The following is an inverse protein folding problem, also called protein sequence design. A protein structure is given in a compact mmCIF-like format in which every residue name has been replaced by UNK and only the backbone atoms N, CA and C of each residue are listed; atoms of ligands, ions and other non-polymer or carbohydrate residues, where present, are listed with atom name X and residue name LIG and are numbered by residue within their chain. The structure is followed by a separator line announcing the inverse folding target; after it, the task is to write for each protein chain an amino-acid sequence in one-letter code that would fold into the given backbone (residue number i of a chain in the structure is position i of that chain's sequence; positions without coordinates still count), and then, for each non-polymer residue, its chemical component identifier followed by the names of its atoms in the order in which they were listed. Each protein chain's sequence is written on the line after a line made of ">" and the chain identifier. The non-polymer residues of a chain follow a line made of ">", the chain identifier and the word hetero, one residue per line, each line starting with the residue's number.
data_IF_581808362991
#
_entry.id   IF_581808362991
#
_cell.length_a   1.000
_cell.length_b   1.000
_cell.length_c   1.000
_cell.angle_alpha   90.00
_cell.angle_beta   90.00
_cell.angle_gamma   90.00
#
_symmetry.space_group_name_H-M   'P 1'
#
loop_
_entity.id
_entity.type
_entity.pdbx_description
1 polymer ?
#
# COMPACT_ATOMS: atom_id res chain seq x y z
N UNK A 1 21.68 19.87 -15.16
CA UNK A 1 21.81 18.59 -15.15
C UNK A 1 20.35 18.47 -15.55
N UNK A 2 19.20 18.89 -15.26
CA UNK A 2 17.67 18.77 -16.55
C UNK A 2 17.37 19.75 -17.32
N UNK A 3 16.72 19.73 -18.62
CA UNK A 3 16.11 20.86 -19.71
C UNK A 3 14.66 20.71 -18.89
N UNK A 4 14.63 22.21 -18.97
CA UNK A 4 12.84 22.25 -18.95
C UNK A 4 12.72 22.71 -20.66
N UNK A 5 11.44 21.13 -21.10
CA UNK A 5 10.65 20.79 -22.20
C UNK A 5 9.97 22.33 -22.37
N UNK A 6 8.82 22.62 -21.73
CA UNK A 6 7.35 23.14 -21.72
C UNK A 6 7.32 23.58 -20.26
N UNK A 7 7.06 24.49 -20.32
CA UNK A 7 6.61 25.51 -18.94
C UNK A 7 6.32 24.60 -17.92
N UNK A 8 7.55 24.41 -17.12
CA UNK A 8 7.54 23.88 -15.70
C UNK A 8 7.53 22.08 -15.77
N UNK A 9 7.85 21.54 -16.87
CA UNK A 9 8.17 20.02 -16.98
C UNK A 9 9.72 19.80 -17.30
N UNK A 10 10.30 19.41 -16.50
CA UNK A 10 11.50 19.32 -15.91
C UNK A 10 12.19 17.54 -16.20
N UNK A 11 12.56 17.52 -17.38
CA UNK A 11 13.24 16.32 -17.56
C UNK A 11 14.71 16.29 -17.72
N UNK A 12 15.46 15.03 -16.98
CA UNK A 12 16.87 15.02 -16.76
C UNK A 12 17.54 14.82 -18.43
N UNK A 13 18.43 15.03 -18.20
CA UNK A 13 19.76 14.86 -19.30
C UNK A 13 20.29 13.47 -19.49
N UNK A 14 20.71 12.93 -20.49
CA UNK A 14 21.35 12.07 -20.61
C UNK A 14 22.30 11.98 -19.66
N UNK A 15 22.43 10.88 -18.78
CA UNK A 15 23.56 11.27 -17.86
C UNK A 15 23.57 12.52 -16.66
N UNK A 16 22.22 12.39 -16.48
CA UNK A 16 21.87 13.26 -15.28
C UNK A 16 22.58 12.47 -14.18
N UNK A 17 21.96 11.32 -13.97
CA UNK A 17 22.26 10.98 -12.76
C UNK A 17 23.72 10.20 -12.30
N UNK A 18 24.44 9.99 -13.08
CA UNK A 18 25.90 9.95 -13.29
C UNK A 18 26.61 11.02 -12.75
N UNK A 19 26.51 12.29 -13.37
CA UNK A 19 26.59 13.73 -13.03
C UNK A 19 25.95 14.17 -11.39
N UNK A 20 24.87 13.81 -10.91
CA UNK A 20 23.97 14.23 -9.98
C UNK A 20 25.45 13.04 -8.65
N UNK A 21 25.63 11.84 -8.84
CA UNK A 21 26.21 11.04 -8.22
C UNK A 21 27.32 11.23 -7.84
N UNK A 22 28.33 11.54 -9.20
CA UNK A 22 29.89 12.10 -9.16
C UNK A 22 30.28 13.75 -7.90
N UNK A 23 28.89 14.28 -8.04
CA UNK A 23 29.43 15.94 -7.27
C UNK A 23 28.88 15.65 -5.65
N UNK A 24 28.10 14.47 -5.24
CA UNK A 24 27.96 13.65 -4.13
C UNK A 24 28.45 12.93 -3.33
N UNK A 25 29.01 12.21 -4.41
CA UNK A 25 30.06 11.18 -3.57
C UNK A 25 30.57 11.35 -2.86
N UNK A 26 31.87 12.58 -3.02
CA UNK A 26 32.31 13.11 -1.77
C UNK A 26 32.00 13.24 -0.68
N UNK A 27 30.64 13.85 -0.17
CA UNK A 27 29.91 13.85 0.68
C UNK A 27 28.93 12.86 1.15
N UNK A 28 28.83 11.75 0.21
CA UNK A 28 27.98 10.42 0.74
C UNK A 28 29.21 9.22 1.31
N UNK A 29 28.30 8.70 2.50
CA UNK A 29 28.90 7.47 3.06
C UNK A 29 27.80 6.50 2.75
N UNK A 30 28.22 5.36 1.76
CA UNK A 30 27.37 4.36 1.98
C UNK A 30 27.27 3.67 2.58
N UNK A 31 26.32 3.03 3.39
CA UNK A 31 26.45 2.04 4.11
C UNK A 31 26.45 0.61 3.50
N UNK A 32 27.40 -0.44 3.06
CA UNK A 32 26.92 -1.40 2.38
C UNK A 32 26.00 -2.57 3.62
N UNK A 33 25.05 -3.03 3.19
CA UNK A 33 24.17 -3.90 3.78
C UNK A 33 24.75 -5.47 4.06
N UNK A 34 25.79 -5.34 3.40
CA UNK A 34 26.64 -7.08 3.56
C UNK A 34 28.01 -6.77 4.34
N UNK A 35 28.13 -5.57 5.25
CA UNK A 35 29.40 -5.12 6.44
C UNK A 35 28.81 -4.73 7.72
N UNK A 36 26.97 -4.96 7.81
CA UNK A 36 26.52 -4.61 9.09
C UNK A 36 25.80 -5.95 8.68
N UNK A 37 26.42 -7.18 9.04
CA UNK A 37 25.61 -8.42 8.52
C UNK A 37 24.99 -8.56 10.22
N UNK A 38 24.06 -8.77 10.50
CA UNK A 38 23.02 -9.26 10.93
C UNK A 38 22.25 -9.59 9.53
N UNK A 39 22.65 -11.17 9.32
CA UNK A 39 21.99 -11.81 7.84
C UNK A 39 20.36 -11.61 7.85
N UNK A 40 19.56 -10.59 7.91
CA UNK A 40 18.36 -10.48 7.57
C UNK A 40 17.88 -12.22 6.88
N UNK A 41 17.02 -12.64 7.22
CA UNK A 41 15.83 -13.80 6.72
C UNK A 41 15.54 -13.55 5.09
N UNK A 42 15.58 -14.46 4.17
CA UNK A 42 14.93 -14.45 3.16
C UNK A 42 13.16 -13.30 3.15
N UNK A 43 13.08 -12.35 1.87
CA UNK A 43 11.86 -11.92 2.12
C UNK A 43 11.49 -12.11 0.94
N UNK A 44 10.39 -13.32 0.58
CA UNK A 44 9.68 -13.49 -0.25
C UNK A 44 8.49 -12.58 -0.45
N UNK A 45 8.42 -11.99 -1.76
CA UNK A 45 7.07 -11.56 -2.35
C UNK A 45 6.39 -12.36 -3.17
N UNK A 46 5.12 -12.42 -2.77
CA UNK A 46 4.18 -13.48 -3.31
C UNK A 46 3.07 -12.37 -3.80
N UNK A 47 2.75 -12.50 -5.44
CA UNK A 47 1.61 -11.24 -5.79
C UNK A 47 0.68 -12.73 -6.08
N UNK A 48 -0.50 -12.18 -5.23
CA UNK A 48 -2.03 -13.08 -5.35
C UNK A 48 -2.60 -12.08 -6.32
N UNK A 49 -3.34 -12.74 -7.22
CA UNK A 49 -4.24 -12.18 -8.36
C UNK A 49 -5.52 -12.45 -8.04
N UNK A 50 -6.74 -11.75 -8.42
CA UNK A 50 -7.91 -12.20 -8.66
C UNK A 50 -8.76 -11.26 -9.90
N UNK A 51 -9.55 -12.03 -10.18
CA UNK A 51 -10.59 -11.41 -11.35
C UNK A 51 -12.45 -10.96 -10.49
N UNK A 52 -12.53 -9.64 -11.13
CA UNK A 52 -13.29 -9.39 -10.99
C UNK A 52 -14.49 -8.62 -12.17
N UNK A 53 -15.46 -8.44 -11.82
CA UNK A 53 -17.09 -8.17 -12.85
C UNK A 53 -15.89 -6.37 -13.46
N UNK A 54 -15.18 -6.47 -14.54
CA UNK A 54 -14.33 -5.39 -14.73
C UNK A 54 -15.88 -3.86 -15.23
N UNK A 55 -16.99 -4.00 -15.62
CA UNK A 55 -18.03 -3.57 -16.27
C UNK A 55 -17.85 -2.27 -15.92
N UNK A 56 -18.42 -1.56 -14.45
CA UNK A 56 -18.54 -0.68 -13.79
C UNK A 56 -17.09 0.00 -13.69
N UNK A 57 -15.99 -0.74 -13.57
CA UNK A 57 -14.62 0.23 -13.90
C UNK A 57 -14.01 0.42 -14.91
N UNK A 58 -14.14 0.21 -15.53
CA UNK A 58 -14.03 0.06 -17.29
C UNK A 58 -15.02 1.81 -17.69
N UNK A 59 -16.47 1.30 -17.22
CA UNK A 59 -17.49 2.65 -17.73
C UNK A 59 -16.62 4.00 -16.43
N UNK A 60 -16.01 4.02 -15.38
CA UNK A 60 -14.99 5.29 -14.51
C UNK A 60 -14.15 5.39 -15.00
N UNK A 61 -13.37 4.55 -15.56
CA UNK A 61 -11.59 4.98 -16.40
C UNK A 61 -12.58 5.69 -17.60
N UNK A 62 -13.74 5.22 -18.13
CA UNK A 62 -13.36 5.51 -19.73
C UNK A 62 -14.70 7.31 -19.49
N UNK A 63 -15.75 7.33 -18.56
CA UNK A 63 -16.73 8.56 -18.43
C UNK A 63 -16.77 9.07 -17.31
N UNK A 64 -15.65 8.79 -16.62
CA UNK A 64 -15.16 9.60 -15.23
C UNK A 64 -16.54 9.60 -14.24
N UNK A 65 -17.44 8.24 -14.34
CA UNK A 65 -19.19 8.57 -13.91
C UNK A 65 -19.38 6.90 -13.79
N UNK A 66 -19.76 6.45 -13.02
CA UNK A 66 -20.65 4.93 -12.67
C UNK A 66 -21.81 4.92 -11.55
N UNK A 67 -22.63 4.30 -12.11
CA UNK A 67 -23.79 4.25 -11.06
C UNK A 67 -23.91 3.02 -11.11
N UNK A 68 -24.08 2.94 -9.72
CA UNK A 68 -23.99 1.55 -8.56
C UNK A 68 -25.13 2.14 -7.45
N UNK A 69 -25.60 0.60 -7.51
CA UNK A 69 -26.82 0.80 -6.17
C UNK A 69 -27.25 1.71 -6.35
N UNK A 70 -27.81 2.48 -7.71
CA UNK A 70 -28.93 3.67 -7.28
C UNK A 70 -28.31 5.19 -7.62
N UNK A 71 -26.95 4.61 -7.09
CA UNK A 71 -26.07 5.89 -6.86
C UNK A 71 -25.21 6.05 -7.84
N UNK A 72 -25.13 8.06 -8.45
CA UNK A 72 -24.21 7.99 -9.75
C UNK A 72 -23.21 8.58 -9.10
N UNK A 73 -21.98 8.12 -9.36
CA UNK A 73 -20.44 8.32 -8.77
C UNK A 73 -19.62 8.73 -9.22
N UNK A 74 -19.12 9.91 -10.13
CA UNK A 74 -18.37 10.72 -10.75
C UNK A 74 -17.06 10.99 -9.68
N UNK A 75 -15.90 11.45 -10.58
CA UNK A 75 -15.00 11.82 -10.37
C UNK A 75 -14.41 13.11 -11.37
N UNK A 76 -14.11 14.10 -10.76
CA UNK A 76 -13.98 15.50 -11.43
C UNK A 76 -12.97 15.88 -11.58
N UNK A 77 -11.64 15.00 -11.48
CA UNK A 77 -9.83 14.92 -11.52
C UNK A 77 -9.55 13.69 -11.89
N UNK A 78 -8.10 14.21 -12.51
CA UNK A 78 -7.74 12.75 -12.55
C UNK A 78 -7.16 11.88 -11.21
N UNK A 79 -6.74 12.57 -10.23
CA UNK A 79 -6.52 12.49 -8.55
C UNK A 79 -8.05 11.73 -8.49
N UNK A 80 -9.06 12.03 -8.55
CA UNK A 80 -10.35 11.63 -7.83
C UNK A 80 -10.34 10.25 -8.74
N UNK A 81 -10.23 10.23 -10.24
CA UNK A 81 -10.17 9.22 -10.60
C UNK A 81 -9.29 8.10 -10.44
N UNK A 82 -7.68 8.56 -10.12
CA UNK A 82 -7.11 7.37 -10.17
C UNK A 82 -7.61 6.78 -8.55
N UNK A 83 -7.74 7.53 -7.63
CA UNK A 83 -8.43 6.85 -6.37
C UNK A 83 -9.54 5.90 -6.06
N UNK A 84 -10.87 6.70 -7.34
CA UNK A 84 -11.97 6.13 -7.21
C UNK A 84 -11.28 4.47 -8.20
N UNK A 85 -10.51 4.37 -8.91
CA UNK A 85 -10.02 3.21 -9.96
C UNK A 85 -9.23 2.27 -8.45
N UNK A 86 -8.55 2.84 -7.80
CA UNK A 86 -8.30 2.03 -6.76
C UNK A 86 -8.55 0.93 -6.31
N UNK A 87 -9.98 2.17 -5.51
CA UNK A 87 -11.03 1.80 -4.83
C UNK A 87 -11.94 0.11 -5.32
N UNK A 88 -12.32 0.84 -6.35
CA UNK A 88 -12.91 -0.09 -7.72
C UNK A 88 -12.38 -1.73 -7.95
N UNK A 89 -10.80 -1.46 -8.22
CA UNK A 89 -10.16 -2.75 -7.89
C UNK A 89 -9.91 -3.35 -6.43
N UNK A 90 -10.41 -2.71 -5.63
CA UNK A 90 -10.96 -3.39 -4.24
C UNK A 90 -11.85 -3.94 -3.98
N UNK A 91 -13.12 -3.90 -5.09
CA UNK A 91 -14.69 -4.01 -5.18
C UNK A 91 -15.65 -2.83 -4.29
N UNK A 92 -15.09 -1.99 -4.09
CA UNK A 92 -16.08 -0.98 -3.43
C UNK A 92 -15.83 0.27 -3.85
N UNK A 93 -16.40 1.54 -3.82
CA UNK A 93 -16.36 2.86 -4.18
C UNK A 93 -16.82 3.40 -3.13
N UNK A 94 -16.31 4.86 -2.85
CA UNK A 94 -17.32 5.54 -2.46
C UNK A 94 -18.01 6.62 -3.31
N UNK A 95 -19.25 6.75 -2.87
CA UNK A 95 -19.90 7.54 -3.03
C UNK A 95 -20.10 8.95 -2.03
N UNK A 96 -20.21 10.13 -2.30
CA UNK A 96 -19.93 11.46 -1.64
C UNK A 96 -20.94 11.98 -1.73
N UNK A 97 -22.28 12.33 -1.03
CA UNK A 97 -23.66 13.08 -0.60
C UNK A 97 -23.23 13.94 0.21
N UNK A 98 -23.44 15.10 -0.62
CA UNK A 98 -23.65 16.66 0.35
C UNK A 98 -24.73 17.22 0.82
N UNK A 99 -24.56 17.05 1.87
CA UNK A 99 -26.08 17.56 2.14
C UNK A 99 -26.65 19.28 3.02
N UNK A 100 -27.37 20.07 3.04
CA UNK A 100 -27.43 21.07 3.56
C UNK A 100 -27.28 21.07 4.94
N UNK A 101 -26.71 21.64 6.20
CA UNK A 101 -26.22 21.37 7.07
C UNK A 101 -27.64 22.87 7.94
N UNK A 102 -28.51 22.50 8.91
CA UNK A 102 -29.31 23.57 9.78
C UNK A 102 -28.66 24.72 9.93
N UNK A 103 -27.31 25.14 9.59
CA UNK A 103 -26.53 26.55 9.55
C UNK A 103 -26.27 26.92 8.11
N UNK A 104 -26.97 28.08 7.57
CA UNK A 104 -27.15 28.62 6.80
C UNK A 104 -25.76 28.25 5.78
N UNK A 105 -25.42 28.41 4.79
CA UNK A 105 -24.24 28.06 3.95
C UNK A 105 -22.72 27.36 4.57
N UNK A 106 -23.75 25.95 4.98
CA UNK A 106 -22.13 24.89 5.52
C UNK A 106 -23.12 23.83 4.61
N UNK A 107 -22.39 23.14 4.35
CA UNK A 107 -22.74 21.53 3.53
C UNK A 107 -21.97 20.85 4.64
N UNK A 108 -22.49 19.50 4.92
CA UNK A 108 -21.81 18.40 5.57
C UNK A 108 -21.89 17.60 4.13
N UNK A 109 -20.43 16.62 4.39
CA UNK A 109 -20.15 15.72 3.04
C UNK A 109 -20.54 14.19 3.85
N UNK A 110 -21.19 13.66 3.25
CA UNK A 110 -20.88 12.14 3.89
C UNK A 110 -20.63 11.02 3.18
N UNK A 111 -19.83 10.09 3.18
CA UNK A 111 -19.16 9.25 2.47
C UNK A 111 -19.74 7.63 2.18
N UNK A 112 -20.58 7.10 1.66
CA UNK A 112 -20.77 6.13 1.55
C UNK A 112 -20.31 4.79 0.52
N UNK A 113 -20.05 3.86 1.33
CA UNK A 113 -19.31 2.64 0.38
C UNK A 113 -20.41 1.44 -0.27
N UNK A 114 -20.27 1.67 -1.82
CA UNK A 114 -20.73 0.79 -1.98
C UNK A 114 -20.20 -0.22 -2.87
N UNK A 115 -20.40 -1.27 -2.28
CA UNK A 115 -19.76 -3.33 -2.41
C UNK A 115 -20.59 -3.31 -3.60
N UNK A 116 -19.58 -3.98 -4.24
CA UNK A 116 -19.83 -4.95 -5.76
C UNK A 116 -19.20 -5.94 -5.82
N UNK A 117 -18.10 -6.31 -5.40
CA UNK A 117 -17.11 -7.31 -5.27
C UNK A 117 -16.83 -8.12 -4.04
N UNK A 118 -16.37 -9.36 -3.59
CA UNK A 118 -15.86 -9.29 -2.36
C UNK A 118 -14.75 -10.56 -2.51
N UNK A 119 -14.31 -10.63 -4.03
CA UNK A 119 -12.95 -11.05 -4.63
C UNK A 119 -11.86 -11.04 -3.83
N UNK A 120 -11.45 -9.76 -3.38
CA UNK A 120 -10.14 -9.63 -2.72
C UNK A 120 -10.72 -10.02 -1.17
N UNK A 121 -11.32 -10.06 -0.46
CA UNK A 121 -11.67 -10.53 0.44
C UNK A 121 -11.96 -12.31 1.01
N UNK A 122 -12.36 -12.72 -0.80
CA UNK A 122 -12.37 -14.35 -0.94
C UNK A 122 -10.68 -14.88 -1.14
N UNK A 123 -10.29 -14.06 -1.65
CA UNK A 123 -8.82 -14.53 -1.30
C UNK A 123 -7.92 -14.19 -0.42
N UNK A 124 -8.19 -13.14 0.11
CA UNK A 124 -7.32 -12.83 1.81
C UNK A 124 -7.59 -14.13 2.48
N UNK A 125 -9.23 -14.16 2.67
CA UNK A 125 -9.16 -15.60 3.57
C UNK A 125 -8.88 -17.20 3.19
N UNK A 126 -8.69 -17.46 1.84
CA UNK A 126 -7.40 -18.46 1.02
C UNK A 126 -6.09 -18.32 2.09
N UNK A 127 -5.45 -16.82 1.43
CA UNK A 127 -4.33 -16.71 2.01
C UNK A 127 -4.02 -16.86 3.79
N UNK A 128 -5.18 -16.70 4.58
CA UNK A 128 -5.25 -16.48 6.31
C UNK A 128 -5.13 -17.79 6.64
N UNK A 129 -5.78 -18.97 5.68
CA UNK A 129 -6.50 -20.54 6.02
C UNK A 129 -5.23 -21.35 5.57
N UNK A 130 -4.43 -20.78 4.83
CA UNK A 130 -3.09 -21.61 4.11
C UNK A 130 -2.13 -20.78 5.39
N UNK A 131 -2.00 -19.72 6.32
CA UNK A 131 -1.32 -19.08 7.37
C UNK A 131 -2.13 -19.31 8.94
N UNK A 132 -2.89 -20.16 9.12
CA UNK A 132 -3.48 -20.58 10.41
C UNK A 132 -2.31 -20.35 11.72
N UNK A 133 -1.25 -21.22 11.19
CA UNK A 133 -0.25 -21.28 12.48
C UNK A 133 0.19 -19.85 13.02
N UNK A 134 0.81 -18.65 11.52
CA UNK A 134 1.12 -17.82 11.94
C UNK A 134 0.48 -16.55 11.97
N UNK A 135 1.14 -15.44 12.80
CA UNK A 135 0.70 -14.14 13.20
C UNK A 135 0.55 -13.46 11.74
N UNK A 136 -0.58 -12.38 11.71
CA UNK A 136 -0.07 -11.86 10.03
C UNK A 136 -0.91 -10.75 10.30
N UNK A 137 0.23 -9.81 9.43
CA UNK A 137 -0.11 -8.09 9.01
C UNK A 137 -0.91 -7.63 7.93
N UNK A 138 -2.19 -7.32 8.52
CA UNK A 138 -2.85 -6.72 7.38
C UNK A 138 -2.72 -5.06 7.01
N UNK A 139 -2.52 -5.57 6.07
CA UNK A 139 -1.76 -3.72 5.12
C UNK A 139 -3.09 -3.28 4.51
N UNK A 140 -3.88 -1.94 5.11
CA UNK A 140 -4.58 -1.62 4.49
C UNK A 140 -4.88 0.81 4.18
N UNK A 141 -4.55 0.64 3.17
CA UNK A 141 -5.40 2.15 2.37
C UNK A 141 -6.27 3.07 3.12
N UNK A 142 -7.07 2.45 3.04
CA UNK A 142 -8.50 2.93 2.79
C UNK A 142 -9.17 2.64 4.35
N UNK A 143 -10.38 3.76 4.84
CA UNK A 143 -10.68 3.15 6.25
C UNK A 143 -11.96 2.34 5.80
N UNK A 144 -12.54 2.16 4.62
CA UNK A 144 -13.55 0.78 4.26
C UNK A 144 -12.95 -0.47 4.30
N UNK A 145 -11.87 -0.34 3.78
CA UNK A 145 -11.10 -1.69 4.05
C UNK A 145 -11.09 -2.25 5.45
N UNK A 146 -10.11 -1.30 6.29
CA UNK A 146 -10.97 -1.38 7.99
C UNK A 146 -11.83 -2.15 8.44
N UNK A 147 -12.73 -0.83 7.97
CA UNK A 147 -14.32 -1.66 8.61
C UNK A 147 -14.78 -2.96 8.32
N UNK A 148 -14.43 -3.23 6.82
CA UNK A 148 -14.66 -4.65 6.23
C UNK A 148 -13.98 -5.73 7.09
N UNK A 149 -12.32 -5.37 7.04
CA UNK A 149 -11.76 -6.35 7.63
C UNK A 149 -12.12 -6.42 9.55
N UNK A 150 -12.49 -5.26 10.06
CA UNK A 150 -13.18 -5.48 11.60
C UNK A 150 -14.56 -6.27 11.61
N UNK A 151 -15.21 -6.46 10.62
CA UNK A 151 -16.81 -6.88 10.02
C UNK A 151 -16.16 -8.06 10.22
N UNK A 152 -15.49 -8.64 9.17
CA UNK A 152 -15.47 -10.13 8.61
C UNK A 152 -13.99 -10.81 9.74
N UNK A 153 -13.10 -10.11 10.60
CA UNK A 153 -12.80 -11.20 11.40
C UNK A 153 -12.81 -9.81 12.79
N UNK A 154 -13.52 -10.51 13.54
CA UNK A 154 -13.88 -10.13 14.87
C UNK A 154 -12.73 -9.75 15.89
N UNK A 155 -11.89 -10.47 15.82
CA UNK A 155 -10.42 -10.80 16.23
C UNK A 155 -9.36 -9.88 15.99
N UNK A 156 -9.26 -9.12 14.91
CA UNK A 156 -9.06 -8.46 14.52
C UNK A 156 -8.19 -6.99 15.29
N UNK A 157 -6.80 -6.85 15.19
CA UNK A 157 -6.41 -5.76 16.24
C UNK A 157 -6.21 -4.32 15.52
N UNK A 158 -5.90 -3.28 16.10
CA UNK A 158 -5.27 -2.32 15.57
C UNK A 158 -4.87 -1.54 16.26
N UNK A 159 -3.28 -0.97 15.35
CA UNK A 159 -2.61 0.06 16.52
C UNK A 159 -3.28 0.97 17.36
N UNK A 160 -4.57 0.93 17.56
CA UNK A 160 -4.91 2.22 18.30
C UNK A 160 -5.65 1.22 19.49
N UNK A 161 -6.15 0.04 19.01
CA UNK A 161 -6.56 -0.65 20.29
C UNK A 161 -5.86 -1.07 22.24
N UNK A 162 -4.78 0.10 22.01
CA UNK A 162 -4.36 0.21 22.83
C UNK A 162 -2.98 0.17 22.98
N UNK A 163 -2.27 1.09 24.20
CA UNK A 163 -1.09 1.47 24.09
C UNK A 163 -0.12 0.04 24.50
N UNK A 164 -0.19 -0.90 24.80
CA UNK A 164 0.64 -2.06 24.71
C UNK A 164 0.52 -3.67 23.64
N UNK A 165 -0.67 -2.85 22.84
CA UNK A 165 -0.94 -3.50 21.38
C UNK A 165 0.61 -4.20 20.69
N UNK A 166 1.81 -3.61 20.75
CA UNK A 166 2.85 -3.56 20.00
C UNK A 166 3.42 -4.93 20.57
N UNK A 167 3.79 -4.96 21.96
CA UNK A 167 4.35 -5.32 22.99
C UNK A 167 3.01 -7.41 22.66
N UNK A 168 1.87 -6.94 23.11
CA UNK A 168 1.27 -8.27 23.07
C UNK A 168 1.54 -8.82 21.31
N UNK A 169 1.19 -8.20 20.17
CA UNK A 169 1.65 -8.56 19.50
C UNK A 169 3.33 -9.10 19.19
N UNK A 170 4.12 -8.89 19.46
CA UNK A 170 5.71 -9.67 19.87
C UNK A 170 5.60 -10.63 21.02
N UNK A 171 4.42 -10.59 21.92
CA UNK A 171 4.08 -11.55 22.86
C UNK A 171 3.84 -12.79 21.62
N UNK A 172 3.27 -12.94 20.97
CA UNK A 172 2.52 -13.88 19.97
C UNK A 172 0.85 -13.63 20.35
N UNK A 173 0.14 -12.77 21.20
CA UNK A 173 -0.76 -12.71 21.52
C UNK A 173 -2.03 -12.63 20.35
N UNK A 174 -1.67 -11.62 19.47
CA UNK A 174 -2.14 -11.40 18.38
C UNK A 174 -2.30 -11.90 17.68
N UNK A 175 -3.39 -12.67 16.22
CA UNK A 175 -3.19 -13.32 15.24
C UNK A 175 -2.82 -12.49 14.39
N UNK A 176 -3.97 -11.64 13.87
CA UNK A 176 -4.56 -10.47 12.93
C UNK A 176 -3.99 -8.89 13.71
N UNK A 177 -3.20 -8.22 12.75
CA UNK A 177 -2.83 -6.82 12.93
C UNK A 177 -3.18 -6.06 12.03
N UNK A 178 -4.42 -5.13 11.74
CA UNK A 178 -4.28 -4.03 11.07
C UNK A 178 -3.39 -3.50 10.84
N UNK A 179 -2.69 -2.76 9.83
CA UNK A 179 -1.67 -1.62 10.27
C UNK A 179 -1.96 -0.73 8.88
N UNK A 180 -1.98 0.76 9.04
CA UNK A 180 -2.07 1.13 7.75
C UNK A 180 -0.12 2.09 7.40
N UNK A 181 -0.09 2.03 5.89
CA UNK A 181 1.31 2.65 6.17
C UNK A 181 2.04 3.68 6.52
N UNK A 182 1.24 4.56 6.63
CA UNK A 182 1.55 5.97 7.33
C UNK A 182 1.55 5.53 8.75
N UNK A 183 1.09 4.88 9.38
CA UNK A 183 0.81 5.08 10.97
C UNK A 183 2.24 3.96 11.03
N UNK A 184 2.58 2.72 10.37
CA UNK A 184 3.62 1.98 10.42
C UNK A 184 5.06 2.86 10.34
N UNK A 185 5.17 4.24 9.78
CA UNK A 185 6.31 4.85 9.84
C UNK A 185 6.63 5.70 11.45
N UNK A 186 6.12 5.39 12.50
CA UNK A 186 6.39 5.78 13.92
C UNK A 186 7.80 4.32 14.41
N UNK A 187 8.45 4.12 13.68
CA UNK A 187 9.47 3.33 14.26
C UNK A 187 8.83 1.76 14.93
N UNK A 188 7.46 1.46 14.96
CA UNK A 188 7.64 0.76 15.57
C UNK A 188 7.91 -1.32 15.15
N UNK A 189 8.75 -1.80 15.97
CA UNK A 189 9.01 -2.93 16.12
C UNK A 189 8.27 -4.34 15.97
N UNK A 190 7.59 -4.77 15.09
CA UNK A 190 6.84 -5.77 14.80
C UNK A 190 7.26 -6.99 14.58
N UNK A 191 9.30 -6.58 14.02
CA UNK A 191 9.72 -8.38 13.80
C UNK A 191 9.67 -9.90 14.71
N UNK A 192 9.18 -9.45 16.13
CA UNK A 192 9.14 -10.45 16.42
C UNK A 192 7.99 -11.29 16.97
N UNK A 193 6.53 -10.64 16.62
CA UNK A 193 5.44 -11.39 16.67
C UNK A 193 4.91 -12.13 15.36
N UNK A 194 5.29 -11.81 14.10
CA UNK A 194 5.13 -12.61 12.82
C UNK A 194 6.17 -11.99 12.02
N UNK A 195 6.18 -13.19 10.89
CA UNK A 195 6.99 -13.11 9.95
C UNK A 195 5.94 -12.80 8.72
N UNK A 196 4.38 -12.28 8.65
CA UNK A 196 3.82 -12.45 7.48
C UNK A 196 2.92 -10.92 7.21
N UNK A 197 2.58 -10.94 6.27
CA UNK A 197 2.09 -9.22 5.83
C UNK A 197 1.42 -9.84 4.13
N UNK A 198 0.36 -9.37 4.67
CA UNK A 198 -0.61 -8.81 3.36
C UNK A 198 -0.70 -7.62 3.19
N UNK A 199 -0.77 -6.90 1.93
CA UNK A 199 -0.92 -5.65 1.24
C UNK A 199 -2.50 -5.99 0.67
N UNK A 200 -3.28 -5.20 1.30
CA UNK A 200 -5.72 -5.45 0.66
C UNK A 200 -4.86 -4.42 -0.60
N UNK A 201 -4.65 -3.54 -0.33
CA UNK A 201 -4.10 -2.80 -1.43
C UNK A 201 -2.37 -2.04 -1.31
N UNK A 202 -2.27 -1.41 -2.51
CA UNK A 202 -0.80 -0.83 -2.42
C UNK A 202 -0.77 0.83 -1.91
N UNK A 203 0.22 1.19 -1.42
CA UNK A 203 0.56 2.60 -1.31
C UNK A 203 1.11 2.75 -2.80
N UNK A 204 1.03 4.15 -3.12
CA UNK A 204 1.54 5.03 -4.62
C UNK A 204 3.04 5.37 -3.90
N UNK A 205 3.50 5.46 -2.89
CA UNK A 205 4.88 5.48 -2.02
C UNK A 205 5.43 4.36 -1.92
N UNK A 206 6.68 3.63 -2.65
CA UNK A 206 7.69 3.16 -2.62
C UNK A 206 8.03 3.66 -1.24
N UNK A 207 8.28 4.35 -0.68
CA UNK A 207 9.46 4.56 0.47
C UNK A 207 8.32 4.01 1.70
N UNK A 208 6.78 4.50 1.51
CA UNK A 208 5.76 3.63 2.41
C UNK A 208 5.29 2.18 2.05
N UNK A 209 5.73 1.72 0.93
CA UNK A 209 6.11 0.22 1.02
C UNK A 209 7.03 -0.80 2.13
N UNK A 210 8.14 -0.14 1.28
CA UNK A 210 9.57 -0.46 2.16
C UNK A 210 9.48 -0.34 3.58
N UNK A 211 8.92 0.65 3.85
CA UNK A 211 8.88 1.00 5.42
C UNK A 211 8.07 0.29 6.36
N UNK A 212 7.06 -0.03 5.46
CA UNK A 212 6.08 -0.95 5.86
C UNK A 212 6.42 -2.79 6.60
N UNK A 213 7.63 -2.87 5.00
CA UNK A 213 7.59 -4.25 4.78
C UNK A 213 8.89 -4.42 6.16
N UNK A 214 9.35 -2.98 6.27
CA UNK A 214 10.64 -3.23 7.22
C UNK A 214 10.23 -3.36 8.68
N UNK A 215 9.35 -3.25 9.01
CA UNK A 215 8.75 -3.33 10.20
C UNK A 215 9.02 -4.96 10.88
N UNK A 216 8.48 -5.33 9.55
CA UNK A 216 8.54 -7.41 10.20
C UNK A 216 10.22 -7.68 9.25
N UNK A 217 10.14 -7.18 8.58
CA UNK A 217 11.94 -7.53 8.17
C UNK A 217 13.31 -6.33 8.00
N UNK A 218 13.64 -6.85 9.37
CA UNK A 218 14.30 -6.40 10.11
C UNK A 218 15.31 -6.92 10.65
N UNK A 219 16.78 -6.40 11.81
CA UNK A 219 17.44 -6.99 12.54
C UNK A 219 16.21 -7.63 13.59
N UNK A 220 16.76 -8.94 14.04
CA UNK A 220 16.03 -9.94 14.85
C UNK A 220 14.64 -10.57 14.62
N UNK A 221 14.76 -10.17 12.99
CA UNK A 221 13.65 -11.43 12.37
C UNK A 221 14.41 -12.79 12.43
N UNK A 222 14.07 -13.64 12.36
CA UNK A 222 15.02 -15.42 12.48
C UNK A 222 13.79 -16.09 11.23
N UNK A 223 12.94 -15.68 10.85
CA UNK A 223 12.06 -16.27 10.10
C UNK A 223 11.93 -16.05 8.57
N UNK A 224 11.97 -16.56 7.55
CA UNK A 224 11.60 -16.06 6.36
C UNK A 224 10.61 -15.48 6.24
N UNK A 225 10.07 -14.11 6.04
CA UNK A 225 9.73 -13.40 5.61
C UNK A 225 8.40 -13.35 4.36
N UNK A 226 7.66 -13.25 4.72
CA UNK A 226 6.35 -13.62 3.58
C UNK A 226 5.40 -12.06 3.38
N UNK A 227 5.93 -11.53 2.21
CA UNK A 227 4.83 -10.35 1.84
C UNK A 227 3.68 -10.58 0.78
N UNK A 228 2.97 -10.76 0.69
CA UNK A 228 1.56 -11.30 0.11
C UNK A 228 1.19 -9.81 -0.19
N UNK A 229 1.29 -9.53 -1.96
CA UNK A 229 0.87 -8.24 -2.53
C UNK A 229 -0.47 -8.90 -3.36
N UNK A 230 -2.07 -8.49 -3.11
CA UNK A 230 -3.08 -8.50 -3.78
C UNK A 230 -3.09 -7.54 -4.67
N UNK A 231 -3.25 -8.40 -5.72
CA UNK A 231 -3.45 -7.51 -7.45
C UNK A 231 -4.82 -8.28 -7.80
N UNK A 232 -5.66 -6.94 -8.60
CA UNK A 232 -6.84 -7.30 -9.04
C UNK A 232 -6.42 -7.02 -10.78
N UNK A 233 -6.40 -8.23 -12.09
CA UNK A 233 -6.40 -8.14 -13.15
C UNK A 233 -6.52 -7.27 -13.92
N UNK A 234 -5.90 -6.65 -14.72
CA UNK A 234 -6.36 -5.66 -15.72
C UNK A 234 -6.94 -4.60 -14.91
N UNK A 235 -6.62 -4.07 -14.07
CA UNK A 235 -6.73 -2.81 -12.87
C UNK A 235 -5.46 -2.02 -12.67
N UNK A 236 -5.82 -0.46 -11.93
CA UNK A 236 -5.14 0.07 -11.37
C UNK A 236 -3.70 -0.68 -10.81
N UNK A 237 -4.17 -1.69 -9.87
CA UNK A 237 -2.79 -2.33 -9.46
C UNK A 237 -1.66 -2.89 -9.70
N UNK A 238 -1.76 -3.42 -11.10
CA UNK A 238 -0.45 -3.89 -12.10
C UNK A 238 0.17 -2.63 -12.32
N UNK A 239 -0.49 -1.27 -12.75
CA UNK A 239 0.37 -0.01 -12.55
C UNK A 239 0.83 0.59 -11.14
N UNK A 240 0.23 0.34 -10.18
CA UNK A 240 0.64 0.51 -9.10
C UNK A 240 1.86 -0.11 -8.67
N UNK A 241 1.78 -1.58 -8.88
CA UNK A 241 3.03 -2.22 -8.34
C UNK A 241 4.37 -2.37 -9.62
N UNK A 242 3.97 -2.03 -10.82
CA UNK A 242 4.89 -1.62 -11.38
C UNK A 242 6.07 -0.34 -11.81
N UNK A 243 4.86 0.31 -10.87
CA UNK A 243 5.58 1.96 -10.89
C UNK A 243 6.55 1.50 -9.46
N UNK A 244 5.80 1.08 -8.99
CA UNK A 244 6.71 0.69 -7.40
C UNK A 244 8.16 -0.15 -7.50
N UNK A 245 7.77 -1.15 -8.48
CA UNK A 245 9.03 -1.83 -9.06
C UNK A 245 10.15 -0.69 -9.77
N UNK A 246 9.47 -0.15 -10.63
CA UNK A 246 10.54 0.58 -11.30
C UNK A 246 11.48 1.66 -10.53
N UNK A 247 10.81 2.19 -9.72
CA UNK A 247 11.22 3.49 -8.78
C UNK A 247 12.38 2.44 -7.68
N UNK A 248 12.15 1.26 -7.33
CA UNK A 248 13.42 0.62 -6.56
C UNK A 248 14.16 0.07 -7.59
N UNK A 249 14.13 -0.14 -8.53
CA UNK A 249 14.95 -0.34 -9.75
C UNK A 249 16.59 1.11 -9.99
N UNK A 250 15.31 2.04 -10.35
CA UNK A 250 16.23 3.45 -10.20
C UNK A 250 16.80 3.58 -8.56
N UNK A 251 16.39 3.18 -7.94
CA UNK A 251 16.85 3.89 -6.46
C UNK A 251 18.46 2.54 -6.20
N UNK A 252 18.27 1.11 -6.72
CA UNK A 252 19.23 0.11 -7.22
C UNK A 252 20.42 1.06 -7.78
N UNK A 253 19.97 1.13 -8.75
CA UNK A 253 21.14 1.51 -9.44
C UNK A 253 21.91 3.08 -9.05
N UNK A 254 21.33 3.83 -8.82
CA UNK A 254 21.33 5.03 -8.02
C UNK A 254 22.65 4.97 -6.68
N UNK A 255 22.25 4.01 -6.16
CA UNK A 255 22.86 3.34 -4.92
C UNK A 255 24.69 2.78 -5.42
N UNK A 256 24.43 1.85 -6.14
CA UNK A 256 25.32 1.22 -7.26
C UNK A 256 26.82 1.98 -8.33
N UNK A 257 25.93 3.03 -8.22
CA UNK A 257 27.28 3.92 -8.57
C UNK A 257 27.46 5.18 -7.61
N UNK A 258 26.97 4.99 -6.44
CA UNK A 258 27.38 5.62 -5.41
C UNK A 258 28.94 4.38 -4.69
N UNK A 259 29.11 3.45 -5.44
CA UNK A 259 30.11 2.28 -4.64
C UNK A 259 31.35 2.18 -5.49
N UNK A 260 30.76 2.59 -6.53
CA UNK A 260 31.95 2.67 -7.69
C UNK A 260 32.48 3.53 -7.80
#
# INVERSE_FOLDING_TARGET
>A
VCINRDFGDWQPRRGALEQVMARIRPATFVLEPGVYKDKLPPCHVVEMRSDMDRTAYEKMKKDYLVELGGAEITALTAAAVTSKLQQMAGGWVYDTVSEASDKAGVFKSYKYAHWFSTHRFDMLDEILEGNQQDNTILVYNFVEELAQLKTRYPHLWTLDDGADVVKRWNDGQIKLLAVHPKSAGHGLNLQYGGNKMVFLSLPWSLELYEQTVGRIHRGGQERDVWVYVMLTNKTIDERIWSALADKRAISEIALEELKG
#
